data_IF_221331582166
#
_entry.id   IF_221331582166
#
_cell.length_a   1.000
_cell.length_b   1.000
_cell.length_c   1.000
_cell.angle_alpha   90.00
_cell.angle_beta   90.00
_cell.angle_gamma   90.00
#
_symmetry.space_group_name_H-M   'P 1'
#
loop_
_entity.id
_entity.type
_entity.pdbx_description
1 polymer ?
#
# COMPACT_ATOMS: atom_id res chain seq x y z
N UNK A 1 14.65 12.70 -3.79
CA UNK A 1 13.57 12.75 -3.53
C UNK A 1 12.73 12.35 -4.69
N UNK A 2 11.50 11.32 -4.19
CA UNK A 2 9.96 10.52 -5.04
C UNK A 2 9.36 11.60 -5.51
N UNK A 3 8.43 12.14 -6.23
CA UNK A 3 7.64 13.09 -6.08
C UNK A 3 6.29 12.73 -7.09
N UNK A 4 4.90 12.72 -6.33
CA UNK A 4 4.23 12.26 -7.17
C UNK A 4 3.17 13.07 -7.34
N UNK A 5 3.12 13.26 -8.32
CA UNK A 5 1.64 14.26 -8.94
C UNK A 5 0.69 13.95 -9.37
N UNK A 6 -0.94 14.30 -8.99
CA UNK A 6 -2.10 13.89 -9.06
C UNK A 6 -2.63 14.32 -10.30
N UNK A 7 -2.94 13.26 -11.06
CA UNK A 7 -3.48 13.13 -13.00
C UNK A 7 -4.84 13.52 -12.65
N UNK A 8 -5.13 12.96 -11.74
CA UNK A 8 -7.43 12.43 -11.69
C UNK A 8 -8.24 14.01 -11.28
N UNK A 9 -7.42 14.78 -10.04
CA UNK A 9 -8.35 16.14 -9.65
C UNK A 9 -7.81 17.42 -9.42
N UNK A 10 -7.72 18.41 -10.51
CA UNK A 10 -6.93 19.41 -9.75
C UNK A 10 -7.31 20.00 -7.80
N UNK A 11 -6.75 20.18 -7.29
CA UNK A 11 -6.71 20.71 -6.00
C UNK A 11 -6.26 19.50 -4.75
N UNK A 12 -6.47 18.33 -5.51
CA UNK A 12 -6.38 17.07 -4.42
C UNK A 12 -4.59 16.85 -4.24
N UNK A 13 -4.01 16.87 -3.64
CA UNK A 13 -2.36 16.36 -3.64
C UNK A 13 -2.33 15.51 -2.88
N UNK A 14 -1.27 14.31 -3.48
CA UNK A 14 -0.73 13.15 -3.11
C UNK A 14 -0.57 13.53 -1.75
N UNK A 15 -0.35 13.13 -0.78
CA UNK A 15 0.51 12.75 0.87
C UNK A 15 1.94 13.05 0.54
N UNK A 16 2.47 14.09 0.85
CA UNK A 16 3.71 14.34 1.26
C UNK A 16 4.71 12.96 1.79
N UNK A 17 4.99 12.00 1.24
CA UNK A 17 5.71 10.74 2.26
C UNK A 17 7.09 11.31 1.99
N UNK A 18 7.78 11.30 3.55
CA UNK A 18 8.81 11.23 3.38
C UNK A 18 9.51 9.61 2.91
N UNK A 19 10.65 9.69 2.07
CA UNK A 19 10.88 8.60 1.77
C UNK A 19 12.19 8.16 2.67
N UNK A 20 13.01 8.72 3.04
CA UNK A 20 13.94 8.59 3.81
C UNK A 20 13.33 7.83 5.50
N UNK A 21 12.17 8.53 6.06
CA UNK A 21 11.66 7.85 7.50
C UNK A 21 12.08 6.80 7.42
N UNK A 22 12.61 5.82 8.26
CA UNK A 22 13.32 4.88 8.86
C UNK A 22 11.92 3.72 9.31
N UNK A 23 12.02 2.69 8.81
CA UNK A 23 11.24 1.37 9.46
C UNK A 23 10.32 1.28 8.63
N UNK A 24 10.25 1.87 7.56
CA UNK A 24 8.76 2.37 6.84
C UNK A 24 8.86 2.06 5.18
N UNK A 25 7.88 1.32 4.55
CA UNK A 25 7.49 0.09 3.67
C UNK A 25 7.00 1.35 2.73
N UNK A 26 7.58 1.29 1.40
CA UNK A 26 6.49 2.35 0.24
C UNK A 26 6.16 1.90 -0.68
N UNK A 27 5.69 2.05 -1.49
CA UNK A 27 5.18 1.14 -2.50
C UNK A 27 4.19 2.59 -3.77
N UNK A 28 4.72 2.61 -4.83
CA UNK A 28 3.91 3.19 -5.60
C UNK A 28 3.64 2.88 -6.98
N UNK A 29 1.98 2.86 -7.20
CA UNK A 29 0.98 2.37 -8.38
C UNK A 29 0.78 3.30 -9.26
N UNK A 30 1.04 3.08 -10.74
CA UNK A 30 0.01 3.44 -11.89
C UNK A 30 -0.13 2.94 -12.63
N UNK A 31 -1.54 2.78 -12.80
CA UNK A 31 -1.87 1.85 -13.99
C UNK A 31 -1.83 2.90 -15.50
N UNK A 32 -2.15 2.01 -16.57
CA UNK A 32 -2.44 2.52 -17.80
C UNK A 32 -3.64 3.74 -18.30
N UNK A 33 -4.32 3.45 -17.01
CA UNK A 33 -5.70 4.76 -16.60
C UNK A 33 -5.10 5.88 -16.28
N UNK A 34 -3.87 6.01 -15.51
CA UNK A 34 -3.69 6.94 -14.85
C UNK A 34 -4.32 7.52 -13.21
N UNK A 35 -4.68 6.17 -12.92
CA UNK A 35 -5.03 5.59 -11.33
C UNK A 35 -3.97 5.85 -10.68
N UNK A 36 -3.72 6.15 -9.47
CA UNK A 36 -2.25 6.64 -8.69
C UNK A 36 -2.75 6.22 -7.50
N UNK A 37 -2.01 5.42 -6.84
CA UNK A 37 -2.04 4.39 -5.65
C UNK A 37 -0.81 4.63 -4.77
N UNK A 38 -0.76 4.78 -3.66
CA UNK A 38 0.51 4.82 -2.69
C UNK A 38 0.36 3.88 -1.58
N UNK A 39 1.09 3.26 -0.81
CA UNK A 39 0.88 1.83 0.23
C UNK A 39 1.65 2.50 0.97
N UNK A 40 1.55 2.48 2.61
CA UNK A 40 3.23 2.91 3.08
C UNK A 40 2.44 2.23 4.52
N UNK A 41 3.55 1.25 4.62
CA UNK A 41 3.55 0.28 5.88
C UNK A 41 4.69 0.60 6.95
N UNK A 42 4.29 0.61 8.31
CA UNK A 42 4.85 0.86 9.20
C UNK A 42 5.27 -0.21 9.88
N UNK A 43 6.93 -0.61 9.86
CA UNK A 43 7.10 -2.16 10.21
C UNK A 43 7.42 -1.98 11.74
N UNK A 44 7.52 -0.54 12.58
CA UNK A 44 7.04 -0.64 14.45
C UNK A 44 5.84 -1.11 14.81
N UNK A 45 5.07 -0.73 13.59
CA UNK A 45 2.87 -0.99 14.32
C UNK A 45 2.68 -2.21 13.24
N UNK A 46 3.24 -2.58 12.40
CA UNK A 46 2.62 -3.30 11.35
C UNK A 46 1.09 -2.72 10.75
N UNK A 47 1.35 -1.70 10.97
CA UNK A 47 0.59 -0.96 9.64
C UNK A 47 0.46 -0.27 8.70
N UNK A 48 -0.45 -0.81 7.74
CA UNK A 48 -0.14 -0.13 6.40
C UNK A 48 -1.73 0.60 6.27
N UNK A 49 -1.18 1.28 5.49
CA UNK A 49 -2.48 2.42 4.87
C UNK A 49 -2.41 2.73 3.24
N UNK A 50 -3.58 2.53 2.54
CA UNK A 50 -3.35 3.17 1.07
C UNK A 50 -3.98 4.29 0.83
N UNK A 51 -3.15 4.86 0.00
CA UNK A 51 -4.10 6.44 -0.41
C UNK A 51 -4.11 6.38 -1.75
N UNK A 52 -5.38 7.05 -1.95
CA UNK A 52 -5.93 6.46 -4.24
C UNK A 52 -5.86 7.75 -4.10
N UNK A 53 -5.66 8.43 -5.85
CA UNK A 53 -6.04 9.63 -6.21
C UNK A 53 -7.46 9.57 -6.47
N UNK A 54 -8.33 8.63 -6.78
CA UNK A 54 -9.29 8.35 -6.83
C UNK A 54 -10.14 8.66 -5.96
N UNK A 55 -9.98 8.81 -4.72
CA UNK A 55 -10.36 8.57 -3.10
C UNK A 55 -10.10 9.66 -2.43
N UNK A 56 -9.65 11.32 -2.87
CA UNK A 56 -9.39 12.24 -2.78
C UNK A 56 -7.97 12.22 -1.69
N UNK A 57 -7.35 11.05 -2.21
CA UNK A 57 -5.40 11.29 -1.77
C UNK A 57 -5.81 10.79 0.31
N UNK A 58 -6.78 10.16 0.45
CA UNK A 58 -7.17 10.09 1.90
C UNK A 58 -6.68 8.39 2.80
N UNK A 59 -6.56 8.40 3.76
CA UNK A 59 -5.69 6.96 4.12
C UNK A 59 -6.78 6.30 4.40
N UNK A 60 -6.48 5.51 3.99
CA UNK A 60 -7.27 4.07 3.94
C UNK A 60 -6.98 2.60 4.75
N UNK A 61 -6.84 2.70 5.94
CA UNK A 61 -6.69 1.61 6.60
C UNK A 61 -6.61 0.04 5.83
N UNK A 62 -5.51 -0.71 5.97
CA UNK A 62 -5.09 -1.77 5.33
C UNK A 62 -5.69 -3.19 6.61
N UNK A 63 -6.45 -3.89 6.25
CA UNK A 63 -6.87 -4.88 7.87
C UNK A 63 -7.16 -6.30 7.13
N UNK A 64 -6.26 -6.96 7.62
CA UNK A 64 -6.51 -8.26 7.22
C UNK A 64 -6.26 -8.79 5.80
N UNK A 65 -5.31 -7.76 5.33
CA UNK A 65 -4.65 -7.85 3.46
C UNK A 65 -5.54 -7.02 2.47
N UNK A 66 -6.98 -6.62 3.21
CA UNK A 66 -8.03 -5.63 2.12
C UNK A 66 -7.87 -4.45 3.20
N UNK A 67 -8.01 -3.30 2.22
CA UNK A 67 -7.98 -2.11 2.18
C UNK A 67 -9.80 -1.91 2.93
N UNK A 68 -9.95 -1.04 3.69
CA UNK A 68 -11.13 -0.82 4.70
C UNK A 68 -11.64 0.68 3.29
N UNK A 69 -13.17 0.69 2.98
CA UNK A 69 -13.48 1.44 2.51
C UNK A 69 -13.25 2.18 0.90
N UNK A 70 -12.07 1.02 0.44
CA UNK A 70 -11.67 1.19 -0.92
C UNK A 70 -12.15 0.36 -1.98
N UNK A 71 -12.72 0.46 -3.31
CA UNK A 71 -12.56 -1.06 -4.03
C UNK A 71 -11.16 -1.05 -5.02
N UNK A 72 -11.17 -2.26 -4.93
CA UNK A 72 -10.03 -2.01 -5.94
C UNK A 72 -9.89 -2.67 -6.93
N UNK A 73 -9.55 -2.21 -8.41
CA UNK A 73 -9.43 -3.17 -9.46
C UNK A 73 -8.61 -4.18 -9.54
N UNK A 74 -8.64 -5.30 -10.10
CA UNK A 74 -7.73 -6.59 -10.33
C UNK A 74 -6.27 -6.20 -10.09
N UNK A 75 -5.56 -5.12 -10.92
CA UNK A 75 -4.22 -4.58 -10.73
C UNK A 75 -4.31 -4.30 -9.72
N UNK A 76 -4.73 -3.16 -9.08
CA UNK A 76 -4.13 -2.68 -7.93
C UNK A 76 -4.33 -3.89 -6.44
N UNK A 77 -5.70 -5.00 -6.46
CA UNK A 77 -5.30 -5.39 -5.70
C UNK A 77 -4.24 -6.61 -5.75
N UNK A 78 -3.42 -7.50 -6.66
CA UNK A 78 -2.18 -7.96 -7.44
C UNK A 78 -0.94 -7.21 -6.78
N UNK A 79 -0.98 -5.40 -7.19
CA UNK A 79 -0.05 -4.98 -6.52
C UNK A 79 -0.30 -4.89 -4.62
N UNK A 80 -1.68 -4.44 -3.95
CA UNK A 80 -1.26 -4.44 -2.71
C UNK A 80 -0.90 -6.12 -2.21
N UNK A 81 -1.03 -6.97 -2.86
CA UNK A 81 -0.91 -8.51 -2.78
C UNK A 81 0.94 -8.50 -2.56
N UNK A 82 1.19 -7.29 -3.64
CA UNK A 82 2.93 -8.03 -4.00
C UNK A 82 3.47 -6.71 -2.20
N UNK A 83 2.75 -5.45 -2.25
CA UNK A 83 3.49 -4.72 -1.05
C UNK A 83 2.89 -5.97 0.40
N UNK A 84 1.76 -6.44 0.43
CA UNK A 84 2.16 -7.19 1.63
C UNK A 84 2.77 -7.84 1.47
N UNK A 85 3.43 -8.58 0.87
CA UNK A 85 4.22 -9.60 1.12
C UNK A 85 5.62 -8.97 1.22
N UNK A 86 5.99 -7.88 0.74
CA UNK A 86 6.84 -7.55 0.67
C UNK A 86 7.45 -6.63 1.94
N UNK A 87 6.20 -6.16 2.13
CA UNK A 87 6.32 -5.59 4.07
C UNK A 87 6.19 -6.50 5.17
N UNK A 88 6.18 -7.35 5.07
CA UNK A 88 5.83 -8.82 5.93
C UNK A 88 4.81 -9.03 6.41
N UNK A 89 4.18 -8.48 5.75
CA UNK A 89 2.37 -8.26 6.54
C UNK A 89 1.44 -9.27 5.60
N UNK A 90 2.28 -9.73 4.63
CA UNK A 90 1.63 -10.62 3.82
C UNK A 90 2.26 -12.02 4.36
N UNK A 91 2.27 -12.75 4.91
CA UNK A 91 2.90 -13.92 5.46
C UNK A 91 2.19 -15.09 4.56
N UNK A 92 2.94 -16.37 3.82
CA UNK A 92 2.30 -17.17 3.89
C UNK A 92 2.20 -18.30 4.88
N UNK A 93 1.16 -18.59 5.11
CA UNK A 93 0.62 -19.58 6.20
C UNK A 93 1.61 -20.53 5.77
N UNK A 94 2.55 -20.98 6.25
CA UNK A 94 3.45 -22.20 6.09
C UNK A 94 2.99 -22.71 7.15
N UNK A 95 2.24 -23.80 6.95
CA UNK A 95 1.95 -24.52 8.03
C UNK A 95 3.39 -24.99 9.21
N UNK A 96 3.19 -24.59 10.49
CA UNK A 96 4.12 -25.08 11.33
C UNK A 96 4.46 -26.75 11.65
N UNK A 97 5.51 -26.91 11.85
CA UNK A 97 5.97 -27.84 12.39
C UNK A 97 5.97 -28.95 11.44
N UNK A 98 7.36 -29.15 11.02
CA UNK A 98 7.63 -30.92 10.82
C UNK A 98 9.55 -30.86 10.67
N UNK A 99 10.23 -30.30 12.26
CA UNK A 99 11.02 -31.17 12.49
C UNK A 99 10.96 -31.11 14.16
N UNK A 100 10.80 -32.25 14.58
CA UNK A 100 11.20 -32.78 15.80
C UNK A 100 12.21 -34.29 15.52
N UNK A 101 13.33 -34.16 16.25
CA UNK A 101 12.91 -35.86 16.83
C UNK A 101 13.95 -36.24 15.73
#
# INVERSE_FOLDING_TARGET
>A
MFTVSNHHVSGEEPPRIDGDAPNTYRSYFENRYGEQSLFVCRHDTKKAKVYSGDAGWTAFPVVDGQVLGLILAPEEAVWLKACLMASGLGAPTLPGNLIEG
#
